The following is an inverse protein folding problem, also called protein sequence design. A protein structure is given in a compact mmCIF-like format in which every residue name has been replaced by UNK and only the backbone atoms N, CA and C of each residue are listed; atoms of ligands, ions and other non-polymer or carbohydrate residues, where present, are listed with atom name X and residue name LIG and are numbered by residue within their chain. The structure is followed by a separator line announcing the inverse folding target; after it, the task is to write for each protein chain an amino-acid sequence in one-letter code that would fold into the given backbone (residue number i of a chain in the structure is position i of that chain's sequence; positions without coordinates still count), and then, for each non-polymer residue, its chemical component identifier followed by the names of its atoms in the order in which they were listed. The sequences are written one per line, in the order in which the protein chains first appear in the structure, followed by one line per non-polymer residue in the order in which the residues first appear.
data_IF_810980593296
#
_entry.id   IF_810980593296
#
_cell.length_a   1.000
_cell.length_b   1.000
_cell.length_c   1.000
_cell.angle_alpha   90.00
_cell.angle_beta   90.00
_cell.angle_gamma   90.00
#
_symmetry.space_group_name_H-M   'P 1'
#
loop_
_entity.id
_entity.type
_entity.pdbx_description
1 polymer ?
#
# COMPACT_ATOMS: atom_id res chain seq x y z
N UNK A 1 -34.24 14.61 -0.22
CA UNK A 1 -35.17 14.10 -0.42
C UNK A 1 -35.85 13.65 0.49
N UNK A 2 -36.64 13.39 0.01
CA UNK A 2 -38.28 13.27 1.53
C UNK A 2 -38.33 11.64 2.10
N UNK A 3 -36.94 11.55 3.19
CA UNK A 3 -37.13 10.50 3.94
C UNK A 3 -38.03 9.87 4.39
N UNK A 4 -39.26 9.81 4.23
CA UNK A 4 -40.46 9.12 4.33
C UNK A 4 -41.01 7.54 3.56
N UNK A 5 -41.17 7.04 4.50
CA UNK A 5 -41.83 5.35 3.91
C UNK A 5 -43.49 5.54 4.22
N UNK A 6 -44.16 4.96 3.08
CA UNK A 6 -45.87 4.52 3.21
C UNK A 6 -45.38 3.65 4.68
N UNK A 7 -47.08 4.31 5.00
CA UNK A 7 -47.30 2.88 6.40
C UNK A 7 -46.86 1.60 6.06
N UNK A 8 -47.69 1.09 5.08
CA UNK A 8 -46.97 -0.56 4.93
C UNK A 8 -46.00 -1.02 4.44
N UNK A 9 -44.93 0.16 3.63
CA UNK A 9 -43.40 0.19 3.48
C UNK A 9 -42.48 0.08 5.02
N UNK A 10 -43.03 0.82 6.29
CA UNK A 10 -42.33 1.24 7.54
C UNK A 10 -42.62 -0.08 7.68
N UNK A 11 -43.92 -0.70 7.98
CA UNK A 11 -44.13 -1.75 8.97
C UNK A 11 -43.51 -3.07 8.34
N UNK A 12 -43.11 -3.35 7.15
CA UNK A 12 -42.44 -4.40 6.29
C UNK A 12 -40.76 -4.31 6.75
N UNK A 13 -40.11 -2.78 6.58
CA UNK A 13 -39.20 -3.15 7.06
C UNK A 13 -38.92 -3.09 8.74
N UNK A 14 -39.45 -2.46 9.46
CA UNK A 14 -39.91 -2.82 10.86
C UNK A 14 -39.72 -4.18 11.05
N UNK A 15 -40.47 -4.93 10.35
CA UNK A 15 -40.29 -6.21 10.80
C UNK A 15 -39.20 -7.06 10.10
N UNK A 16 -38.46 -6.82 9.25
CA UNK A 16 -37.36 -7.14 8.73
C UNK A 16 -35.67 -6.66 9.69
N UNK A 17 -35.94 -5.70 10.06
CA UNK A 17 -35.74 -4.81 11.46
C UNK A 17 -35.30 -5.83 12.30
N UNK A 18 -36.39 -5.72 13.18
CA UNK A 18 -36.53 -7.05 14.38
C UNK A 18 -36.08 -7.91 13.99
N UNK A 19 -36.16 -8.66 12.77
CA UNK A 19 -35.75 -10.01 12.73
C UNK A 19 -33.98 -10.00 12.95
N UNK A 20 -33.69 -8.88 12.33
CA UNK A 20 -32.30 -8.50 11.94
C UNK A 20 -31.69 -8.13 13.94
N UNK A 21 -32.69 -7.81 14.20
CA UNK A 21 -31.90 -7.29 16.27
C UNK A 21 -31.96 -8.52 16.62
N UNK A 22 -33.41 -9.65 16.86
CA UNK A 22 -32.74 -10.96 17.06
C UNK A 22 -31.57 -11.49 17.03
N UNK A 23 -31.19 -11.46 15.45
CA UNK A 23 -30.13 -12.47 15.13
C UNK A 23 -28.99 -11.74 15.38
N UNK A 24 -28.44 -10.20 15.54
CA UNK A 24 -27.14 -9.59 16.69
C UNK A 24 -27.50 -9.99 17.71
N UNK A 25 -28.90 -9.94 18.43
CA UNK A 25 -28.75 -10.63 20.04
C UNK A 25 -28.30 -12.38 20.36
N UNK A 26 -28.61 -12.83 18.91
CA UNK A 26 -28.49 -14.32 19.47
C UNK A 26 -26.40 -14.79 19.04
N UNK A 27 -25.86 -13.63 18.08
CA UNK A 27 -24.74 -13.70 17.31
C UNK A 27 -23.66 -12.66 19.20
N UNK A 28 -24.38 -11.97 19.82
CA UNK A 28 -24.00 -11.15 20.98
C UNK A 28 -23.80 -12.29 21.95
N UNK A 29 -24.76 -12.87 22.26
CA UNK A 29 -24.96 -14.19 23.00
C UNK A 29 -23.36 -15.59 22.45
N UNK A 30 -23.68 -15.67 21.60
CA UNK A 30 -22.67 -16.22 20.87
C UNK A 30 -21.50 -15.92 21.12
N UNK A 31 -20.98 -15.02 21.27
CA UNK A 31 -19.63 -13.82 20.91
C UNK A 31 -19.14 -13.94 22.96
N UNK A 32 -20.51 -13.18 23.67
CA UNK A 32 -20.28 -13.55 24.62
C UNK A 32 -19.43 -15.19 25.47
N UNK A 33 -19.76 -16.08 25.16
CA UNK A 33 -19.72 -17.67 25.28
C UNK A 33 -18.24 -17.76 24.90
N UNK A 34 -17.84 -17.41 23.27
CA UNK A 34 -16.83 -17.32 23.04
C UNK A 34 -15.67 -16.44 23.56
N UNK A 35 -15.88 -15.72 24.12
CA UNK A 35 -14.66 -14.67 24.99
C UNK A 35 -14.51 -15.23 26.13
N UNK A 36 -15.85 -16.03 26.76
CA UNK A 36 -15.47 -16.87 28.14
C UNK A 36 -14.36 -17.80 28.50
N UNK A 37 -14.92 -18.58 26.99
CA UNK A 37 -13.75 -19.74 26.80
C UNK A 37 -12.80 -19.66 26.47
N UNK A 38 -12.03 -19.04 25.96
CA UNK A 38 -10.70 -18.51 25.42
C UNK A 38 -10.00 -18.62 26.78
N UNK A 39 -8.66 -19.17 26.81
CA UNK A 39 -8.07 -19.19 27.87
C UNK A 39 -6.83 -19.63 27.22
N UNK A 40 -5.48 -18.51 27.07
CA UNK A 40 -4.11 -18.98 26.73
C UNK A 40 -3.39 -18.00 26.00
N UNK A 41 -1.63 -17.77 25.77
CA UNK A 41 -1.32 -16.71 25.53
C UNK A 41 -1.55 -16.03 24.28
N UNK A 42 -1.53 -17.12 23.21
CA UNK A 42 -2.06 -16.39 22.10
C UNK A 42 -3.48 -16.08 21.87
N UNK A 43 -4.22 -15.71 23.28
CA UNK A 43 -5.58 -16.46 22.87
C UNK A 43 -5.78 -14.05 23.10
N UNK A 44 -4.84 -13.07 23.48
CA UNK A 44 -5.45 -11.36 23.75
C UNK A 44 -6.05 -11.03 22.43
N UNK A 45 -4.66 -11.03 21.46
CA UNK A 45 -5.47 -10.62 20.19
C UNK A 45 -6.56 -11.08 19.37
N UNK A 46 -6.86 -12.03 19.69
CA UNK A 46 -8.36 -12.87 19.48
C UNK A 46 -9.46 -12.32 20.23
N UNK A 47 -9.00 -12.31 21.56
CA UNK A 47 -9.80 -11.81 22.59
C UNK A 47 -10.54 -10.41 22.11
N UNK A 48 -9.64 -9.44 22.27
CA UNK A 48 -9.72 -8.02 21.62
C UNK A 48 -10.49 -7.66 20.74
N UNK A 49 -10.22 -8.67 19.19
CA UNK A 49 -11.27 -8.39 18.03
C UNK A 49 -12.77 -8.98 18.53
N UNK A 50 -12.81 -10.00 19.04
CA UNK A 50 -13.87 -10.78 19.81
C UNK A 50 -14.50 -9.61 20.52
N UNK A 51 -13.98 -9.12 21.22
CA UNK A 51 -14.89 -7.58 22.41
C UNK A 51 -15.21 -6.74 21.47
N UNK A 52 -14.43 -6.31 20.30
CA UNK A 52 -15.04 -5.69 19.67
C UNK A 52 -15.68 -5.68 18.71
N UNK A 53 -16.15 -6.67 18.01
CA UNK A 53 -16.93 -7.32 17.21
C UNK A 53 -18.32 -7.58 18.09
N UNK A 54 -17.89 -7.63 19.21
CA UNK A 54 -19.55 -7.71 19.94
C UNK A 54 -19.74 -6.21 20.74
N UNK A 55 -18.81 -5.18 21.00
CA UNK A 55 -19.02 -3.56 21.05
C UNK A 55 -20.10 -3.49 19.48
N UNK A 56 -19.24 -3.69 17.92
CA UNK A 56 -20.14 -3.35 17.12
C UNK A 56 -20.90 -3.54 16.92
N UNK A 57 -21.51 -5.46 17.25
CA UNK A 57 -23.05 -5.83 17.16
C UNK A 57 -23.71 -5.03 17.87
N UNK A 58 -23.85 -4.72 19.09
CA UNK A 58 -24.42 -3.72 20.01
C UNK A 58 -24.58 -2.66 19.90
N UNK A 59 -23.63 -1.74 19.12
CA UNK A 59 -23.89 -0.21 18.25
C UNK A 59 -25.02 -0.44 17.47
N UNK A 60 -24.58 -1.65 16.61
CA UNK A 60 -25.93 -1.90 15.45
C UNK A 60 -27.01 -2.16 15.86
N UNK A 61 -27.31 -2.64 17.22
CA UNK A 61 -28.60 -3.33 17.39
C UNK A 61 -29.21 -2.41 18.26
N UNK A 62 -28.95 -1.37 18.64
CA UNK A 62 -29.13 0.04 19.35
C UNK A 62 -29.45 0.87 18.27
N UNK A 63 -28.66 0.75 17.11
CA UNK A 63 -29.03 1.68 16.17
C UNK A 63 -30.11 1.30 15.38
N UNK A 64 -30.15 -0.34 14.86
CA UNK A 64 -31.94 -0.78 14.46
C UNK A 64 -33.26 -0.16 15.50
N UNK A 65 -32.71 -0.58 16.58
CA UNK A 65 -33.85 -0.56 17.96
C UNK A 65 -34.40 1.16 17.65
N UNK A 66 -33.63 2.00 17.77
CA UNK A 66 -34.17 3.24 17.14
C UNK A 66 -34.70 3.67 15.83
N UNK A 67 -34.06 3.09 14.79
CA UNK A 67 -34.77 3.00 13.92
C UNK A 67 -36.17 2.82 13.72
N UNK A 68 -36.26 1.51 14.25
CA UNK A 68 -37.95 0.68 14.41
C UNK A 68 -38.48 1.69 15.12
N UNK A 69 -38.70 2.40 16.04
CA UNK A 69 -39.15 3.55 16.62
C UNK A 69 -39.38 4.09 15.59
N UNK A 70 -38.14 4.70 15.59
CA UNK A 70 -38.89 6.15 14.10
C UNK A 70 -39.41 5.83 12.98
N UNK A 71 -39.07 4.65 12.31
CA UNK A 71 -40.43 4.27 11.33
C UNK A 71 -41.56 3.98 11.60
N UNK A 72 -41.84 2.95 13.14
CA UNK A 72 -43.20 3.09 13.38
C UNK A 72 -44.35 4.56 14.10
N UNK A 73 -43.41 5.77 15.07
CA UNK A 73 -43.89 6.59 15.24
C UNK A 73 -44.37 7.77 13.88
N UNK A 74 -43.29 7.83 13.43
CA UNK A 74 -43.15 8.96 12.34
C UNK A 74 -42.63 8.46 11.04
N UNK A 75 -42.86 7.14 10.81
CA UNK A 75 -42.27 6.88 9.31
C UNK A 75 -41.02 7.27 8.61
N UNK A 76 -39.99 7.87 9.15
CA UNK A 76 -39.13 8.72 9.11
C UNK A 76 -37.79 8.34 9.06
N UNK A 77 -36.95 7.80 8.97
CA UNK A 77 -34.98 7.58 8.99
C UNK A 77 -33.93 8.38 9.21
N UNK A 78 -34.62 9.65 9.81
CA UNK A 78 -33.58 10.86 9.62
C UNK A 78 -32.55 10.35 10.41
N UNK A 79 -32.81 10.07 11.78
CA UNK A 79 -31.29 9.96 12.65
C UNK A 79 -30.00 8.80 12.32
N UNK A 80 -30.32 8.09 10.85
CA UNK A 80 -29.48 7.04 10.44
C UNK A 80 -28.79 7.88 9.89
N UNK A 81 -28.65 8.89 8.71
CA UNK A 81 -27.89 9.34 7.95
C UNK A 81 -27.23 10.42 9.43
N UNK A 82 -27.79 11.23 9.87
CA UNK A 82 -26.77 12.00 10.68
C UNK A 82 -26.02 10.94 11.34
N UNK A 83 -26.17 9.94 12.06
CA UNK A 83 -25.71 8.98 13.46
C UNK A 83 -24.41 8.54 11.73
N UNK A 84 -24.43 8.34 11.15
CA UNK A 84 -23.38 7.99 9.90
C UNK A 84 -22.53 9.31 9.71
N UNK A 85 -23.10 9.99 9.16
CA UNK A 85 -21.94 11.54 8.95
C UNK A 85 -21.31 12.07 10.61
N UNK A 86 -21.87 11.87 11.63
CA UNK A 86 -20.85 11.98 12.46
C UNK A 86 -20.19 10.90 12.92
N UNK A 87 -19.99 9.44 12.42
CA UNK A 87 -19.36 8.42 12.37
C UNK A 87 -17.88 8.99 11.66
N UNK A 88 -18.32 8.91 10.71
CA UNK A 88 -17.53 9.31 9.50
C UNK A 88 -16.58 10.87 10.25
N UNK A 89 -17.35 11.96 10.33
CA UNK A 89 -16.21 12.63 10.87
C UNK A 89 -15.48 12.39 12.30
N UNK A 90 -15.81 11.51 12.85
CA UNK A 90 -15.03 11.38 14.31
C UNK A 90 -14.00 10.66 13.87
N UNK A 91 -14.38 9.39 12.89
CA UNK A 91 -13.15 8.53 11.56
C UNK A 91 -12.23 9.59 11.45
N UNK A 92 -12.49 10.65 10.65
CA UNK A 92 -11.53 11.46 10.03
C UNK A 92 -11.10 12.43 10.92
N UNK A 93 -11.29 13.12 12.11
CA UNK A 93 -10.54 13.79 12.95
C UNK A 93 -10.10 12.80 13.68
N UNK A 94 -10.18 11.60 14.38
CA UNK A 94 -9.12 10.60 15.39
C UNK A 94 -7.86 10.43 13.96
N UNK A 95 -8.17 10.37 12.58
CA UNK A 95 -7.20 9.91 11.57
C UNK A 95 -5.84 11.30 11.55
N UNK A 96 -6.93 12.55 11.29
CA UNK A 96 -6.44 13.60 11.48
C UNK A 96 -4.61 13.70 12.78
N UNK A 97 -5.90 13.61 13.95
CA UNK A 97 -4.48 13.49 15.43
C UNK A 97 -3.87 12.63 15.32
N UNK A 98 -3.57 11.20 14.63
CA UNK A 98 -2.54 10.52 14.30
C UNK A 98 -1.51 11.18 13.45
N UNK A 99 -1.92 11.64 12.08
CA UNK A 99 -1.13 11.81 11.05
C UNK A 99 -0.16 13.11 11.73
N UNK A 100 -1.05 14.18 12.55
CA UNK A 100 -0.39 15.58 13.26
C UNK A 100 0.98 15.24 13.92
N UNK A 101 0.71 13.49 15.09
CA UNK A 101 1.53 13.37 15.84
C UNK A 101 2.53 12.42 15.23
N UNK A 102 2.29 12.07 14.31
CA UNK A 102 3.68 11.28 13.60
C UNK A 102 4.48 12.49 12.92
N UNK A 103 3.76 13.32 12.40
CA UNK A 103 4.46 14.61 12.19
C UNK A 103 5.34 15.21 12.68
N UNK A 104 5.12 15.44 14.12
CA UNK A 104 5.45 16.30 15.37
C UNK A 104 6.94 14.63 15.75
N UNK A 105 6.60 13.68 15.86
CA UNK A 105 7.49 12.95 15.51
C UNK A 105 8.25 12.87 14.69
N UNK A 106 8.51 12.99 13.53
CA UNK A 106 9.69 13.30 12.35
C UNK A 106 10.06 14.38 12.47
N UNK A 107 9.27 15.52 12.74
CA UNK A 107 10.03 16.78 12.52
C UNK A 107 11.10 16.94 13.96
N UNK A 108 10.61 15.88 15.20
CA UNK A 108 12.23 15.82 16.23
C UNK A 108 12.94 14.97 15.85
N UNK A 109 12.79 13.87 15.28
CA UNK A 109 13.72 13.43 14.53
C UNK A 109 14.81 14.07 13.53
N UNK A 110 13.93 14.65 12.79
CA UNK A 110 14.86 15.72 11.89
C UNK A 110 15.99 16.75 12.35
N UNK A 111 15.61 17.30 13.75
CA UNK A 111 16.34 18.07 14.66
C UNK A 111 17.21 17.46 15.15
N UNK A 112 17.14 16.47 15.90
CA UNK A 112 18.14 16.03 16.02
C UNK A 112 19.35 14.96 15.14
N UNK A 113 18.75 14.75 14.05
CA UNK A 113 19.64 14.68 13.25
C UNK A 113 20.05 15.97 12.86
N UNK A 114 19.85 17.21 12.45
CA UNK A 114 20.50 18.19 12.25
C UNK A 114 21.55 18.64 13.40
N UNK A 115 21.43 18.24 14.70
CA UNK A 115 22.15 18.90 15.02
C UNK A 115 22.99 17.44 15.55
N UNK A 116 23.02 16.43 15.15
CA UNK A 116 24.13 15.55 15.41
C UNK A 116 25.16 15.67 13.76
N UNK A 117 24.84 16.45 12.73
CA UNK A 117 25.64 17.07 11.45
C UNK A 117 26.05 17.77 12.04
N UNK A 118 25.68 18.85 12.58
CA UNK A 118 26.33 20.13 13.15
C UNK A 118 27.48 19.98 14.04
N UNK A 119 27.36 18.85 14.86
CA UNK A 119 28.35 18.22 15.88
C UNK A 119 29.80 17.88 15.17
N UNK A 120 29.07 16.84 14.13
CA UNK A 120 30.28 15.94 13.37
C UNK A 120 31.25 16.92 12.60
N UNK A 121 30.25 18.30 11.83
CA UNK A 121 31.02 19.15 11.13
C UNK A 121 31.99 19.94 11.86
N UNK A 122 31.72 20.33 13.35
CA UNK A 122 32.61 20.86 13.99
C UNK A 122 33.82 19.72 14.48
N UNK A 123 34.01 18.96 14.86
CA UNK A 123 34.18 17.66 14.75
C UNK A 123 35.44 17.63 13.51
N UNK A 124 35.03 17.67 12.26
CA UNK A 124 35.38 17.23 11.26
C UNK A 124 36.53 19.23 11.10
N UNK A 125 36.12 20.07 11.49
CA UNK A 125 36.77 21.62 11.54
C UNK A 125 38.21 21.00 12.43
N UNK A 126 37.96 20.65 13.38
CA UNK A 126 39.07 20.89 14.64
C UNK A 126 39.96 19.77 14.28
N UNK A 127 39.60 18.47 13.64
CA UNK A 127 40.64 17.35 12.90
C UNK A 127 41.26 18.52 11.73
N UNK A 128 40.38 19.35 10.46
CA UNK A 128 41.20 20.16 9.68
C UNK A 128 42.29 21.15 10.22
N UNK A 129 41.72 21.43 11.44
CA UNK A 129 42.67 22.44 11.95
C UNK A 129 44.16 21.65 12.95
N UNK A 130 43.89 20.70 13.38
CA UNK A 130 45.13 19.94 14.10
C UNK A 130 45.76 19.21 12.79
N UNK A 131 45.47 18.73 11.50
CA UNK A 131 46.35 18.54 10.49
C UNK A 131 46.83 19.60 9.93
N UNK A 132 46.72 20.79 9.68
CA UNK A 132 47.34 21.56 8.83
C UNK A 132 48.31 22.37 10.09
N UNK A 133 48.17 22.19 11.94
CA UNK A 133 49.55 22.09 12.61
C UNK A 133 50.57 21.28 12.32
N UNK A 134 50.30 19.93 12.42
CA UNK A 134 50.96 18.78 12.25
C UNK A 134 51.51 18.95 11.00
N UNK A 135 51.12 19.50 9.99
CA UNK A 135 52.08 19.93 8.57
C UNK A 135 52.23 21.00 8.22
N UNK A 136 52.64 22.07 8.94
CA UNK A 136 53.21 23.01 9.46
C UNK A 136 54.71 22.75 10.52
N UNK A 137 54.55 22.00 11.33
CA UNK A 137 55.35 21.25 12.10
C UNK A 137 56.25 20.43 11.11
N UNK A 138 55.70 19.72 10.43
CA UNK A 138 56.69 18.38 9.39
C UNK A 138 57.17 19.45 8.34
N UNK A 139 56.69 20.26 7.90
CA UNK A 139 57.52 20.90 6.70
C UNK A 139 58.61 22.02 7.79
N UNK A 140 58.61 22.44 8.86
CA UNK A 140 59.57 22.79 9.73
C UNK A 140 60.99 21.58 9.34
N UNK A 141 60.75 20.28 9.84
CA UNK A 141 61.88 19.22 9.98
C UNK A 141 62.24 18.87 8.63
N UNK A 142 61.65 19.15 7.38
CA UNK A 142 61.97 18.81 6.00
C UNK A 142 63.55 20.23 5.74
N UNK A 143 63.33 21.38 6.59
CA UNK A 143 64.18 22.55 5.63
C UNK A 143 65.43 22.46 6.59
N UNK A 144 65.75 21.23 7.73
CA UNK A 144 67.40 21.31 8.17
C UNK A 144 67.85 19.77 7.57
N UNK A 145 67.41 19.09 6.59
CA UNK A 145 68.31 18.27 6.09
C UNK A 145 69.08 18.98 4.45
N UNK A 146 68.93 19.96 4.46
CA UNK A 146 70.44 20.34 3.35
C UNK A 146 71.69 20.47 3.86
N UNK A 147 72.57 20.02 4.18
CA UNK A 147 74.08 19.72 4.48
C UNK A 147 74.88 18.96 4.47
N UNK A 148 75.73 18.50 3.39
CA UNK A 148 76.90 17.57 3.51
C UNK A 148 76.27 16.26 3.08
N UNK A 149 77.35 15.47 2.12
CA UNK A 149 78.25 15.22 1.59
C UNK A 149 78.94 14.77 0.40
N UNK A 150 79.55 14.76 -0.92
CA UNK A 150 80.11 13.32 -2.15
C UNK A 150 80.87 13.04 -1.32
N UNK A 151 80.76 11.89 -0.88
CA UNK A 151 82.58 10.74 -1.29
C UNK A 151 81.95 9.55 -1.49
N UNK A 152 82.45 8.99 -2.44
CA UNK A 152 82.32 7.79 -3.37
C UNK A 152 83.42 6.77 -2.98
N UNK A 153 83.24 5.31 -2.29
CA UNK A 153 83.18 4.50 -2.83
C UNK A 153 82.99 3.05 -2.28
N UNK A 154 82.66 2.74 -1.09
CA UNK A 154 81.67 1.84 -0.96
C UNK A 154 80.30 1.69 -0.19
N UNK A 155 80.14 3.47 -0.91
CA UNK A 155 78.83 3.42 -0.88
C UNK A 155 77.52 3.24 -1.63
N UNK A 156 78.02 3.32 -2.31
CA UNK A 156 77.26 2.93 -3.75
C UNK A 156 76.69 1.87 -4.03
N UNK A 157 77.34 0.78 -3.02
CA UNK A 157 76.76 -0.93 -2.77
C UNK A 157 75.65 -0.58 -1.63
N UNK A 158 75.19 0.49 -1.22
CA UNK A 158 74.26 0.47 0.07
C UNK A 158 73.21 0.95 -0.59
N UNK A 159 73.63 1.96 -1.24
CA UNK A 159 72.54 2.82 -2.20
C UNK A 159 71.96 2.16 -3.63
N UNK A 160 72.63 1.67 -4.32
CA UNK A 160 72.09 0.30 -4.77
C UNK A 160 71.26 -0.85 -4.18
N UNK A 161 71.77 -1.42 -3.35
CA UNK A 161 70.83 -2.09 -2.37
C UNK A 161 69.15 -1.46 -2.18
N UNK A 162 69.11 -0.62 -1.53
CA UNK A 162 68.57 0.38 -0.80
C UNK A 162 67.34 0.77 -2.26
N UNK A 163 68.14 0.71 -3.51
CA UNK A 163 67.23 1.41 -4.41
C UNK A 163 66.92 0.50 -5.17
N UNK A 164 67.16 -0.91 -5.11
CA UNK A 164 66.67 -1.61 -5.68
C UNK A 164 64.82 -2.41 -4.85
N UNK A 165 65.73 -2.18 -3.78
CA UNK A 165 64.60 -2.41 -2.50
C UNK A 165 63.22 -1.40 -2.41
N UNK A 166 63.76 -0.37 -3.14
CA UNK A 166 62.31 0.86 -2.90
C UNK A 166 61.74 1.00 -4.91
N UNK A 167 62.50 0.14 -5.69
CA UNK A 167 61.90 -0.46 -6.91
C UNK A 167 60.88 -1.46 -6.95
N UNK A 168 61.40 -2.58 -6.57
CA UNK A 168 60.56 -3.47 -5.79
C UNK A 168 59.56 -3.08 -5.20
N UNK A 169 59.33 -2.32 -4.15
CA UNK A 169 58.17 -1.95 -3.09
C UNK A 169 56.95 -0.70 -4.35
N UNK A 170 57.88 0.01 -4.96
CA UNK A 170 56.86 0.26 -6.09
C UNK A 170 56.61 -0.51 -7.25
N UNK A 171 57.20 -1.39 -7.78
CA UNK A 171 56.44 -2.57 -8.43
C UNK A 171 55.58 -3.14 -7.59
N UNK A 172 55.53 -3.70 -6.51
CA UNK A 172 54.41 -4.11 -5.64
C UNK A 172 53.24 -3.13 -5.89
N UNK A 173 53.39 -2.19 -5.12
CA UNK A 173 52.25 -0.67 -5.06
C UNK A 173 51.90 -0.61 -6.58
N UNK A 174 52.31 -0.48 -7.75
CA UNK A 174 52.26 -0.63 -9.05
C UNK A 174 50.97 -1.68 -9.54
N UNK A 175 51.59 -3.02 -9.05
CA UNK A 175 50.61 -4.30 -9.35
C UNK A 175 49.37 -3.76 -8.43
N UNK A 176 49.57 -3.79 -7.36
CA UNK A 176 48.06 -3.85 -6.34
C UNK A 176 47.08 -2.67 -6.98
N UNK A 177 47.82 -1.22 -7.36
CA UNK A 177 46.77 -0.12 -7.97
C UNK A 177 45.99 -0.73 -9.35
N UNK A 178 47.29 -1.49 -10.12
CA UNK A 178 45.97 -1.84 -11.11
C UNK A 178 45.54 -3.15 -11.30
N UNK A 179 45.22 -3.86 -9.87
CA UNK A 179 44.72 -4.98 -9.52
C UNK A 179 43.19 -4.20 -8.78
N UNK A 180 43.39 -3.20 -8.39
CA UNK A 180 42.71 -2.13 -7.74
C UNK A 180 41.67 -1.73 -8.48
N UNK A 181 42.33 -1.09 -9.64
CA UNK A 181 41.78 -0.73 -10.67
C UNK A 181 40.70 -1.39 -11.43
N UNK A 182 41.37 -3.07 -11.80
CA UNK A 182 40.51 -3.89 -12.36
C UNK A 182 39.63 -4.19 -11.65
N UNK A 183 39.31 -4.61 -10.73
CA UNK A 183 38.43 -4.64 -9.64
C UNK A 183 37.03 -3.72 -9.60
N UNK A 184 37.58 -2.70 -9.65
CA UNK A 184 36.52 -1.30 -9.71
C UNK A 184 35.79 -1.37 -11.09
N UNK A 185 36.55 -1.63 -12.31
CA UNK A 185 36.06 -1.88 -14.00
C UNK A 185 35.15 -2.60 -13.93
N UNK A 186 35.52 -3.98 -13.12
CA UNK A 186 34.19 -5.38 -13.21
C UNK A 186 33.47 -4.66 -12.24
N UNK A 187 33.15 -4.13 -10.97
CA UNK A 187 32.26 -3.75 -10.05
C UNK A 187 31.37 -2.42 -11.12
N UNK A 188 32.20 -1.59 -11.38
CA UNK A 188 31.37 -0.01 -12.37
C UNK A 188 30.59 -1.07 -13.49
N UNK A 189 31.18 -1.91 -14.49
CA UNK A 189 30.38 -3.12 -15.44
C UNK A 189 29.52 -3.76 -14.68
N UNK A 190 29.54 -4.52 -13.53
CA UNK A 190 28.27 -4.99 -12.62
C UNK A 190 27.12 -4.43 -12.34
N UNK A 191 27.44 -3.51 -12.24
CA UNK A 191 26.41 -2.23 -11.74
C UNK A 191 25.87 -1.74 -12.69
N UNK A 192 26.11 -1.41 -13.88
CA UNK A 192 26.18 -1.07 -14.93
C UNK A 192 25.05 -1.95 -15.70
N UNK A 193 25.24 -3.01 -15.90
CA UNK A 193 24.12 -4.32 -16.18
C UNK A 193 23.02 -4.02 -14.88
N UNK A 194 23.34 -4.57 -14.44
CA UNK A 194 22.51 -4.59 -13.47
C UNK A 194 21.07 -3.46 -12.93
N UNK A 195 21.64 -2.44 -13.46
CA UNK A 195 20.76 -1.10 -13.39
C UNK A 195 20.23 -0.86 -14.97
N UNK A 196 21.00 -1.44 -16.00
CA UNK A 196 20.30 -1.94 -17.03
C UNK A 196 18.92 -2.55 -17.14
N UNK A 197 18.97 -3.86 -16.82
CA UNK A 197 18.04 -4.55 -16.40
C UNK A 197 16.79 -4.52 -15.57
N UNK A 198 17.14 -3.92 -14.26
CA UNK A 198 16.10 -3.01 -13.45
C UNK A 198 15.05 -1.81 -14.61
N UNK A 199 16.49 -1.15 -15.53
CA UNK A 199 15.47 -0.16 -16.65
C UNK A 199 14.83 -1.49 -17.02
N UNK A 200 15.48 -1.96 -17.85
CA UNK A 200 13.92 -2.66 -19.03
C UNK A 200 13.05 -3.66 -18.43
N UNK A 201 12.95 -4.25 -17.03
CA UNK A 201 12.11 -4.59 -16.11
C UNK A 201 11.08 -3.95 -15.77
N UNK A 202 11.55 -2.24 -15.61
CA UNK A 202 10.86 -1.29 -15.32
C UNK A 202 9.99 -0.85 -16.27
N UNK A 203 10.69 -0.49 -18.08
CA UNK A 203 9.78 -0.19 -18.91
C UNK A 203 8.85 -1.38 -19.26
N UNK A 204 8.81 -2.39 -19.41
CA UNK A 204 8.17 -3.29 -19.62
C UNK A 204 6.58 -3.93 -18.64
N UNK A 205 7.24 -3.51 -17.23
CA UNK A 205 6.25 -3.47 -16.25
C UNK A 205 4.97 -1.55 -16.61
N UNK A 206 5.74 -0.62 -16.72
CA UNK A 206 5.34 0.45 -17.70
C UNK A 206 4.41 0.46 -18.37
N UNK A 207 4.64 -0.26 -19.38
CA UNK A 207 4.02 -0.42 -20.66
C UNK A 207 3.17 -1.88 -20.66
N UNK A 208 3.17 -2.32 -20.18
CA UNK A 208 2.07 -3.41 -19.47
C UNK A 208 0.92 -3.01 -18.48
N UNK A 209 0.80 -1.76 -17.76
CA UNK A 209 0.56 -1.07 -17.06
C UNK A 209 -0.40 -0.07 -17.86
N UNK A 210 0.20 0.15 -18.64
CA UNK A 210 -0.64 1.26 -19.58
C UNK A 210 -1.29 0.54 -20.57
N UNK A 211 -0.86 -0.39 -21.04
CA UNK A 211 -2.17 -1.51 -21.61
C UNK A 211 -3.34 -2.45 -21.15
N UNK A 212 -3.02 -2.50 -19.82
CA UNK A 212 -4.30 -2.85 -18.73
C UNK A 212 -4.82 -1.63 -18.70
N UNK A 213 -4.60 -0.37 -18.41
CA UNK A 213 -5.34 0.78 -18.27
C UNK A 213 -6.21 0.80 -19.43
N UNK A 214 -5.53 0.85 -20.83
CA UNK A 214 -6.35 0.95 -22.21
C UNK A 214 -7.27 -0.06 -22.42
N UNK A 215 -7.09 -1.08 -21.79
CA UNK A 215 -8.28 -2.53 -22.14
C UNK A 215 -9.36 -2.34 -21.68
N UNK A 216 -8.81 -1.54 -20.03
CA UNK A 216 -10.16 -1.52 -19.27
C UNK A 216 -11.19 -0.01 -19.58
N UNK A 217 -10.52 0.89 -19.94
CA UNK A 217 -11.13 1.72 -20.26
C UNK A 217 -11.97 1.96 -21.77
N UNK A 218 -11.14 1.03 -22.56
CA UNK A 218 -12.31 0.45 -23.63
C UNK A 218 -13.66 -0.04 -23.10
N UNK A 219 -12.97 -1.09 -22.17
CA UNK A 219 -14.33 -1.96 -21.83
C UNK A 219 -15.37 -1.11 -21.27
N UNK A 220 -14.75 0.04 -20.41
CA UNK A 220 -15.55 0.99 -19.61
C UNK A 220 -16.54 1.37 -20.88
N UNK A 221 -16.01 1.86 -21.70
CA UNK A 221 -16.64 2.90 -23.03
C UNK A 221 -17.85 1.99 -23.73
N UNK A 222 -17.22 1.30 -23.90
CA UNK A 222 -18.24 -0.21 -24.35
C UNK A 222 -19.30 -0.45 -23.82
N UNK A 223 -19.19 -1.11 -22.12
CA UNK A 223 -20.30 -0.80 -21.86
C UNK A 223 -20.96 0.68 -21.34
N UNK A 224 -20.43 1.99 -21.47
CA UNK A 224 -21.11 2.69 -21.35
C UNK A 224 -22.10 3.19 -22.95
N UNK A 225 -21.64 2.95 -23.87
CA UNK A 225 -22.29 3.08 -25.09
C UNK A 225 -23.29 1.95 -25.16
N UNK A 226 -23.42 0.38 -24.33
CA UNK A 226 -24.59 -0.17 -24.33
C UNK A 226 -25.61 -0.16 -23.42
N UNK A 227 -25.36 0.87 -22.07
CA UNK A 227 -26.12 1.52 -21.41
C UNK A 227 -27.05 2.70 -21.85
N UNK A 228 -26.14 3.78 -22.99
CA UNK A 228 -26.54 4.69 -23.22
C UNK A 228 -27.68 4.08 -24.46
N UNK A 229 -26.99 3.18 -25.52
CA UNK A 229 -28.29 2.31 -26.50
C UNK A 229 -29.66 1.90 -26.00
N UNK A 230 -29.67 1.27 -24.20
CA UNK A 230 -30.42 0.37 -23.95
C UNK A 230 -31.44 1.64 -23.49
N UNK A 231 -30.61 2.90 -22.60
CA UNK A 231 -31.28 4.07 -22.63
C UNK A 231 -32.42 4.58 -23.79
N UNK A 232 -31.54 5.05 -24.75
CA UNK A 232 -32.22 5.32 -26.10
C UNK A 232 -33.53 4.42 -26.79
N UNK A 233 -33.02 3.21 -26.06
CA UNK A 233 -34.47 2.34 -26.88
C UNK A 233 -35.46 2.06 -25.90
N UNK A 234 -35.13 2.55 -24.54
CA UNK A 234 -36.34 2.54 -23.82
C UNK A 234 -37.10 3.88 -23.43
N UNK A 235 -36.50 4.87 -23.91
CA UNK A 235 -37.10 5.97 -24.01
C UNK A 235 -37.73 6.29 -25.51
N UNK A 236 -37.72 5.62 -26.56
CA UNK A 236 -38.04 5.13 -27.82
C UNK A 236 -39.10 4.67 -27.67
N UNK A 237 -39.17 3.48 -26.91
CA UNK A 237 -40.75 2.63 -26.53
C UNK A 237 -41.34 3.62 -25.92
N UNK A 238 -41.11 4.42 -24.86
CA UNK A 238 -41.96 5.11 -23.82
C UNK A 238 -42.65 6.08 -24.73
N UNK A 239 -42.26 6.43 -25.90
CA UNK A 239 -42.52 7.71 -27.06
C UNK A 239 -43.55 6.92 -27.85
N UNK A 240 -43.51 5.64 -28.33
CA UNK A 240 -44.05 4.64 -28.66
C UNK A 240 -45.35 4.47 -28.33
N UNK A 241 -44.97 4.22 -27.57
CA UNK A 241 -46.45 3.70 -26.50
C UNK A 241 -47.27 5.53 -25.98
N UNK A 242 -46.83 6.33 -25.68
CA UNK A 242 -47.01 7.68 -25.58
C UNK A 242 -48.02 7.93 -26.49
N UNK A 243 -47.54 8.38 -28.13
CA UNK A 243 -48.52 8.41 -29.23
C UNK A 243 -49.21 7.44 -29.51
N UNK A 244 -49.15 6.16 -29.12
CA UNK A 244 -50.14 5.44 -29.64
C UNK A 244 -51.23 5.70 -28.93
N UNK A 245 -51.19 6.10 -27.16
CA UNK A 245 -51.98 6.45 -26.46
C UNK A 245 -52.92 7.60 -26.70
N UNK A 246 -52.05 8.97 -27.21
CA UNK A 246 -52.31 10.06 -27.74
C UNK A 246 -52.94 9.84 -28.83
N UNK A 247 -53.00 9.15 -30.04
CA UNK A 247 -53.75 8.91 -30.98
C UNK A 247 -55.14 7.76 -30.89
N UNK A 248 -55.40 7.60 -29.57
CA UNK A 248 -56.51 6.77 -29.22
C UNK A 248 -57.45 7.45 -28.65
N UNK A 249 -57.64 8.75 -28.26
CA UNK A 249 -58.92 9.26 -28.04
C UNK A 249 -59.68 10.24 -29.52
N UNK A 250 -60.63 9.64 -30.05
CA UNK A 250 -62.08 8.93 -29.36
C UNK A 250 -61.91 8.02 -30.33
N UNK A 251 -62.82 7.04 -30.07
CA UNK A 251 -63.17 5.79 -30.58
C UNK A 251 -62.84 4.01 -30.28
N UNK A 252 -63.74 3.59 -29.59
CA UNK A 252 -63.45 2.36 -28.91
C UNK A 252 -63.08 1.28 -30.14
N UNK A 253 -62.06 0.69 -30.13
CA UNK A 253 -61.70 -0.74 -30.37
C UNK A 253 -60.83 -1.56 -29.75
N UNK A 254 -61.29 -3.05 -29.74
CA UNK A 254 -61.47 -4.16 -28.69
C UNK A 254 -59.79 -4.30 -28.14
N UNK A 255 -59.66 -4.25 -27.12
CA UNK A 255 -58.54 -4.43 -25.69
C UNK A 255 -57.46 -5.23 -26.00
N UNK A 256 -57.72 -6.39 -26.67
CA UNK A 256 -57.02 -7.74 -26.77
C UNK A 256 -55.65 -7.58 -27.70
N UNK A 257 -55.35 -6.71 -28.57
CA UNK A 257 -54.20 -7.04 -29.06
C UNK A 257 -53.44 -5.71 -28.54
N UNK A 258 -53.77 -4.51 -27.66
CA UNK A 258 -52.72 -3.43 -26.75
C UNK A 258 -52.58 -4.25 -25.54
N UNK A 259 -52.77 -5.33 -24.75
CA UNK A 259 -52.63 -6.30 -24.07
C UNK A 259 -51.32 -7.16 -24.16
N UNK A 260 -51.58 -7.47 -25.54
CA UNK A 260 -50.56 -8.36 -25.89
C UNK A 260 -48.77 -7.76 -26.03
N UNK A 261 -49.02 -6.38 -26.70
CA UNK A 261 -47.91 -5.51 -26.86
C UNK A 261 -47.19 -5.17 -25.86
N UNK A 262 -48.39 -4.54 -24.88
CA UNK A 262 -47.88 -4.35 -23.51
C UNK A 262 -47.08 -5.18 -22.79
N UNK A 263 -47.67 -6.36 -22.62
CA UNK A 263 -46.80 -7.68 -22.00
C UNK A 263 -45.79 -7.82 -22.48
N UNK A 264 -45.57 -7.90 -23.71
CA UNK A 264 -44.01 -8.38 -24.30
C UNK A 264 -43.34 -6.90 -24.45
N UNK A 265 -43.59 -5.93 -24.41
CA UNK A 265 -42.37 -4.88 -23.74
C UNK A 265 -42.49 -4.78 -22.16
N UNK A 266 -42.96 -5.37 -21.26
CA UNK A 266 -42.95 -5.62 -20.12
C UNK A 266 -41.62 -6.51 -19.56
N UNK A 267 -42.45 -7.72 -20.16
CA UNK A 267 -40.93 -8.97 -20.29
C UNK A 267 -39.75 -8.57 -20.65
N UNK A 268 -39.64 -8.17 -21.92
CA UNK A 268 -38.47 -7.41 -22.88
C UNK A 268 -37.54 -6.61 -21.37
N UNK A 269 -38.26 -5.61 -20.63
CA UNK A 269 -37.94 -4.90 -19.78
C UNK A 269 -37.56 -5.36 -18.66
N UNK A 270 -38.17 -6.50 -18.13
CA UNK A 270 -37.81 -7.36 -16.88
C UNK A 270 -37.04 -8.13 -17.21
N UNK A 271 -36.57 -8.77 -18.45
CA UNK A 271 -35.63 -9.61 -18.57
C UNK A 271 -34.10 -8.61 -18.81
N UNK A 272 -34.40 -7.43 -19.32
CA UNK A 272 -33.32 -6.28 -19.16
C UNK A 272 -32.36 -5.92 -17.94
N UNK A 273 -34.03 -5.67 -16.94
CA UNK A 273 -33.31 -4.94 -15.58
C UNK A 273 -32.78 -6.84 -15.11
N UNK A 274 -33.36 -7.95 -15.09
CA UNK A 274 -32.66 -9.21 -14.77
C UNK A 274 -31.20 -9.30 -15.24
N UNK A 275 -30.99 -9.22 -16.66
CA UNK A 275 -29.37 -9.11 -17.00
C UNK A 275 -28.42 -8.12 -16.30
N UNK A 276 -28.95 -6.96 -16.16
CA UNK A 276 -28.05 -5.93 -15.42
C UNK A 276 -27.81 -6.34 -14.05
N UNK A 277 -28.74 -6.57 -13.09
CA UNK A 277 -28.33 -7.02 -11.76
C UNK A 277 -27.99 -8.41 -11.62
N UNK A 278 -27.51 -9.26 -13.09
CA UNK A 278 -26.77 -10.39 -12.83
C UNK A 278 -25.43 -10.01 -12.48
N UNK A 279 -25.55 -9.19 -14.31
CA UNK A 279 -23.89 -8.34 -14.39
C UNK A 279 -23.28 -7.77 -13.18
N UNK A 280 -23.72 -7.05 -12.23
CA UNK A 280 -23.48 -6.39 -10.82
C UNK A 280 -23.13 -7.53 -10.20
N UNK A 281 -24.39 -8.49 -9.67
CA UNK A 281 -23.78 -8.97 -8.44
C UNK A 281 -22.39 -9.80 -9.29
N UNK A 282 -22.34 -10.11 -10.37
CA UNK A 282 -21.01 -11.25 -10.58
C UNK A 282 -19.53 -10.01 -10.54
N UNK A 283 -19.77 -8.59 -10.95
CA UNK A 283 -18.60 -7.84 -10.59
C UNK A 283 -18.54 -7.75 -9.19
N UNK A 284 -19.44 -7.54 -8.36
CA UNK A 284 -19.23 -7.61 -6.87
C UNK A 284 -18.65 -8.97 -6.55
N UNK A 285 -18.55 -9.81 -6.85
CA UNK A 285 -18.19 -11.11 -6.52
C UNK A 285 -16.61 -11.32 -6.99
N UNK A 286 -16.24 -11.00 -8.46
CA UNK A 286 -15.21 -10.54 -8.71
C UNK A 286 -14.41 -9.58 -7.95
N UNK A 287 -14.56 -8.42 -7.57
CA UNK A 287 -14.14 -7.68 -6.36
C UNK A 287 -14.17 -8.18 -4.96
N UNK A 288 -14.69 -9.04 -4.67
CA UNK A 288 -14.54 -9.79 -3.26
C UNK A 288 -13.20 -10.52 -3.60
N UNK A 289 -13.62 -11.29 -4.52
CA UNK A 289 -12.34 -12.62 -5.24
C UNK A 289 -11.08 -11.43 -4.92
N UNK A 290 -10.79 -10.63 -5.54
CA UNK A 290 -9.77 -9.55 -5.75
C UNK A 290 -9.14 -9.30 -4.31
N UNK A 291 -10.32 -8.55 -4.05
CA UNK A 291 -9.56 -8.06 -2.57
C UNK A 291 -9.44 -9.56 -1.21
N UNK A 292 -9.69 -10.50 -1.96
CA UNK A 292 -9.58 -11.80 -0.78
C UNK A 292 -8.43 -12.34 -1.32
N UNK A 293 -7.92 -12.20 -2.62
CA UNK A 293 -6.48 -12.47 -2.93
C UNK A 293 -5.21 -11.94 -2.74
N UNK A 294 -5.60 -10.47 -2.59
CA UNK A 294 -4.80 -8.99 -2.28
C UNK A 294 -4.48 -9.22 -0.80
N UNK A 295 -5.20 -9.70 -0.02
CA UNK A 295 -5.39 -9.83 1.82
C UNK A 295 -4.38 -11.13 1.89
N UNK A 296 -5.01 -12.14 0.88
CA UNK A 296 -4.07 -13.70 1.28
C UNK A 296 -2.36 -12.86 0.88
N UNK A 297 -2.18 -12.93 -0.11
CA UNK A 297 -0.65 -12.25 -0.34
C UNK A 297 -0.12 -11.35 0.43
N UNK A 298 -1.05 -10.48 1.05
CA UNK A 298 -0.10 -9.66 1.90
C UNK A 298 0.15 -10.09 2.93
N UNK A 299 -0.82 -11.35 3.87
CA UNK A 299 -0.62 -11.78 4.79
C UNK A 299 0.74 -12.72 4.55
N UNK A 300 0.65 -13.44 3.55
CA UNK A 300 1.82 -14.16 2.86
C UNK A 300 3.06 -13.37 3.20
N UNK A 301 3.21 -12.49 2.19
CA UNK A 301 4.39 -11.66 2.52
C UNK A 301 4.66 -11.22 3.56
N UNK A 302 3.59 -10.94 4.70
CA UNK A 302 4.34 -10.35 5.75
C UNK A 302 4.68 -11.38 7.13
N UNK A 303 4.17 -12.80 6.56
CA UNK A 303 4.56 -14.26 7.56
C UNK A 303 5.96 -14.58 6.99
N UNK A 304 6.25 -14.29 5.58
CA UNK A 304 7.31 -14.63 4.96
C UNK A 304 9.10 -13.86 5.29
N UNK A 305 8.16 -12.56 6.06
CA UNK A 305 9.48 -11.76 6.47
C UNK A 305 9.50 -12.32 7.81
N UNK A 306 8.56 -12.32 8.76
CA UNK A 306 8.37 -12.30 9.96
C UNK A 306 8.84 -14.34 10.35
N UNK A 307 8.93 -14.96 9.41
CA UNK A 307 9.97 -16.14 9.73
C UNK A 307 11.15 -16.15 8.78
N UNK A 308 11.36 -14.99 8.14
CA UNK A 308 12.73 -15.10 7.75
C UNK A 308 12.87 -16.06 6.63
N UNK A 309 11.63 -16.36 5.62
CA UNK A 309 11.82 -17.04 4.33
C UNK A 309 11.72 -16.82 3.46
N UNK A 310 12.64 -17.15 2.53
CA UNK A 310 13.13 -16.77 1.29
C UNK A 310 14.10 -15.96 0.85
N UNK A 311 14.49 -14.96 0.55
CA UNK A 311 15.44 -14.05 0.17
C UNK A 311 15.30 -13.39 1.44
N UNK A 312 14.64 -12.98 2.58
CA UNK A 312 14.33 -12.52 3.81
C UNK A 312 15.26 -13.07 4.34
N UNK A 313 15.95 -14.51 4.38
CA UNK A 313 16.61 -15.11 6.04
C UNK A 313 17.62 -14.18 6.06
N UNK A 314 17.89 -13.69 7.47
CA UNK A 314 19.27 -12.89 7.96
C UNK A 314 20.35 -14.39 7.78
N UNK A 315 21.29 -14.25 6.92
CA UNK A 315 22.01 -14.65 6.90
C UNK A 315 23.28 -14.58 8.30
N UNK A 316 22.78 -15.49 8.83
CA UNK A 316 23.68 -15.63 9.76
C UNK A 316 25.24 -15.68 9.41
N UNK A 317 26.08 -14.19 9.59
CA UNK A 317 27.28 -13.97 9.38
C UNK A 317 28.41 -15.35 10.40
N UNK A 318 29.02 -16.29 9.74
CA UNK A 318 29.51 -17.03 10.10
C UNK A 318 31.01 -15.95 9.97
N UNK A 319 31.20 -15.71 11.67
CA UNK A 319 32.50 -15.34 11.93
C UNK A 319 33.43 -16.27 11.90
N UNK A 320 34.29 -16.26 11.01
CA UNK A 320 35.22 -17.52 10.45
C UNK A 320 36.79 -16.69 10.44
N UNK A 321 37.38 -16.91 11.92
CA UNK A 321 38.72 -17.11 12.15
C UNK A 321 39.77 -16.48 11.49
N UNK A 322 40.43 -15.27 12.73
CA UNK A 322 41.67 -14.58 12.45
C UNK A 322 42.24 -15.33 12.02
N UNK A 323 43.63 -15.23 11.54
CA UNK A 323 44.84 -16.54 11.23
C UNK A 323 45.78 -16.36 12.23
N UNK A 324 46.12 -16.69 13.37
CA UNK A 324 47.56 -16.39 14.03
C UNK A 324 48.29 -16.63 13.08
N UNK A 325 49.35 -15.25 13.37
CA UNK A 325 50.51 -15.46 12.45
C UNK A 325 52.04 -16.46 12.97
N UNK A 326 52.64 -16.97 11.93
CA UNK A 326 53.62 -17.86 12.09
C UNK A 326 54.60 -17.24 11.73
N UNK A 327 55.26 -17.16 12.54
CA UNK A 327 56.73 -16.53 12.77
C UNK A 327 57.26 -17.62 12.65
N UNK A 328 58.14 -17.82 11.78
CA UNK A 328 59.17 -19.09 11.82
C UNK A 328 60.74 -17.95 11.77
N UNK A 329 61.18 -18.81 12.43
CA UNK A 329 62.51 -18.55 12.96
C UNK A 329 63.92 -19.41 11.67
#
# INVERSE_FOLDING_TARGET
MSLFLSKMQSLRTVAALEDCAHQLDLLGHSLSVQISRERGSTSTQEKDRLVQLKADCQFIDHHITKLCCELEDTQSFESIPQAMEEDEAQKAARKKREDEKMRKEREQALLIQQQEIEDKKDQIHKMYLLLNEMEGETSKLQNKKKTKTTALSPQIAKETWQKAQLEDQLELLQKQIEEETRFHEETVTFLQVQYEEFQQRLHKWKQQTKKMQQEKQSKLDNLGCKRTLNIDKLMEMRRMVSSSIAERLPHGTPLNHITNYRWFQFKEMERVLLEDKKEQELERQWEQKAVAATTIQAYWRGTMVRRGLGPYKKVEEKKGKKKKGKKKK
#
